data_IF_312787800499
#
_entry.id   IF_312787800499
#
_cell.length_a   1.000
_cell.length_b   1.000
_cell.length_c   1.000
_cell.angle_alpha   90.00
_cell.angle_beta   90.00
_cell.angle_gamma   90.00
#
_symmetry.space_group_name_H-M   'P 1'
#
loop_
_entity.id
_entity.type
_entity.pdbx_description
1 polymer ?
#
# COMPACT_ATOMS: atom_id res chain seq x y z
N UNK A 1 -5.06 -12.62 -10.94
CA UNK A 1 -3.87 -12.30 -9.49
C UNK A 1 -4.66 -10.68 -9.24
N UNK A 2 -4.91 -10.62 -8.26
CA UNK A 2 -5.46 -9.57 -8.35
C UNK A 2 -3.82 -8.77 -7.17
N UNK A 3 -3.38 -8.16 -8.57
CA UNK A 3 -1.84 -7.83 -7.54
C UNK A 3 -2.22 -6.82 -6.80
N UNK A 4 -1.91 -6.69 -5.57
CA UNK A 4 -1.63 -5.70 -4.35
C UNK A 4 -1.19 -4.65 -4.75
N UNK A 5 -1.33 -3.41 -5.22
CA UNK A 5 -0.31 -2.47 -5.62
C UNK A 5 0.46 -2.35 -4.64
N UNK A 6 0.13 -2.20 -3.28
CA UNK A 6 1.28 -2.19 -2.08
C UNK A 6 1.81 -3.80 -1.41
N UNK A 7 2.97 -3.45 -1.15
CA UNK A 7 3.25 -4.72 -0.44
C UNK A 7 3.18 -4.18 1.33
N UNK A 8 3.28 -5.37 2.13
CA UNK A 8 3.43 -5.50 3.54
C UNK A 8 5.00 -4.25 3.90
N UNK A 9 5.91 -3.65 4.91
CA UNK A 9 6.63 -2.64 4.61
C UNK A 9 7.01 -1.87 3.78
N UNK A 10 6.07 -1.76 2.85
CA UNK A 10 6.24 -0.39 1.52
C UNK A 10 6.33 0.95 2.40
N UNK A 11 7.27 1.97 1.76
CA UNK A 11 7.07 3.25 2.47
C UNK A 11 6.10 3.64 1.52
N UNK A 12 4.92 4.67 1.66
CA UNK A 12 3.88 5.53 1.14
C UNK A 12 3.46 6.62 1.76
N UNK A 13 3.05 7.51 1.49
CA UNK A 13 2.60 8.65 1.54
C UNK A 13 0.78 8.94 0.57
N UNK A 14 -0.04 9.87 1.31
CA UNK A 14 -1.32 10.10 0.78
C UNK A 14 -0.72 11.49 -0.60
N UNK A 15 -1.40 10.87 -1.85
CA UNK A 15 -1.14 12.01 -2.68
C UNK A 15 -1.13 13.62 -2.43
N UNK A 16 -1.89 13.82 -1.33
CA UNK A 16 -2.01 15.07 -0.83
C UNK A 16 -1.14 15.66 0.14
N UNK A 17 -0.45 14.73 0.65
CA UNK A 17 0.35 14.99 1.66
C UNK A 17 1.97 14.69 1.87
N UNK A 18 2.46 14.57 2.70
CA UNK A 18 4.08 14.73 2.84
C UNK A 18 4.29 13.64 4.03
N UNK A 19 3.03 13.52 4.89
CA UNK A 19 3.36 12.25 5.89
C UNK A 19 3.68 10.65 5.02
N UNK A 20 4.92 10.41 5.50
CA UNK A 20 5.40 9.31 5.50
C UNK A 20 5.12 8.09 6.39
N UNK A 21 4.14 7.09 5.64
CA UNK A 21 4.00 5.68 6.09
C UNK A 21 4.55 4.37 6.02
N UNK A 22 4.25 3.67 6.64
CA UNK A 22 4.56 2.45 6.63
C UNK A 22 3.61 1.25 5.93
N UNK A 23 3.45 0.95 5.10
CA UNK A 23 2.27 -0.38 4.88
C UNK A 23 2.82 -1.31 6.25
N UNK A 24 1.15 -2.21 7.24
CA UNK A 24 1.51 -3.17 7.78
C UNK A 24 0.64 -4.40 6.95
N UNK A 25 -0.98 -4.22 6.51
CA UNK A 25 -1.42 -5.15 5.80
C UNK A 25 -2.99 -4.54 5.16
N UNK A 26 -3.28 -5.16 3.84
CA UNK A 26 -4.44 -5.05 3.04
C UNK A 26 -5.88 -5.13 4.71
N UNK A 27 -6.75 -4.11 4.46
CA UNK A 27 -7.79 -4.45 5.05
C UNK A 27 -8.57 -6.00 4.56
N UNK A 28 -8.98 -6.94 5.41
CA UNK A 28 -9.82 -7.90 5.05
C UNK A 28 -11.17 -7.48 5.64
N UNK A 29 -12.32 -7.59 5.13
CA UNK A 29 -13.97 -7.71 5.17
C UNK A 29 -14.43 -8.63 4.92
N UNK A 30 -15.63 -8.99 5.60
CA UNK A 30 -16.87 -10.21 5.73
C UNK A 30 -17.96 -9.20 4.66
N UNK A 31 -18.01 -9.98 3.62
CA UNK A 31 -18.79 -9.73 2.50
C UNK A 31 -19.84 -10.85 2.17
N UNK A 32 -21.32 -10.81 2.21
CA UNK A 32 -22.04 -11.72 1.94
C UNK A 32 -22.42 -11.20 0.72
N UNK A 33 -21.87 -12.76 -0.24
CA UNK A 33 -22.47 -13.27 -1.59
C UNK A 33 -22.97 -14.29 -1.65
N UNK A 34 -24.26 -14.29 -2.71
CA UNK A 34 -25.11 -14.90 -3.11
C UNK A 34 -24.90 -15.06 -4.06
N UNK A 35 -24.42 -16.69 -3.94
CA UNK A 35 -24.30 -17.73 -5.13
C UNK A 35 -25.46 -17.59 -6.02
N UNK A 36 -25.15 -17.62 -7.30
CA UNK A 36 -26.26 -17.41 -8.80
C UNK A 36 -27.21 -18.45 -8.41
N UNK A 37 -27.98 -18.17 -8.23
CA UNK A 37 -29.16 -19.27 -8.49
C UNK A 37 -30.43 -18.72 -7.26
N UNK A 38 -31.76 -19.03 -7.60
CA UNK A 38 -32.43 -17.84 -6.82
C UNK A 38 -32.93 -18.74 -5.36
N UNK A 39 -32.59 -19.99 -5.49
CA UNK A 39 -32.54 -20.62 -3.70
C UNK A 39 -31.25 -21.03 -2.90
N UNK A 40 -29.96 -20.52 -3.36
CA UNK A 40 -28.92 -20.73 -2.66
C UNK A 40 -28.72 -19.63 -1.17
N UNK A 41 -28.57 -19.77 -0.13
CA UNK A 41 -28.57 -19.09 1.41
C UNK A 41 -27.33 -18.25 0.52
N UNK A 42 -27.04 -17.45 1.60
CA UNK A 42 -26.42 -15.93 1.51
C UNK A 42 -24.85 -16.63 2.22
N UNK A 43 -23.75 -16.56 1.72
CA UNK A 43 -21.89 -17.09 1.83
C UNK A 43 -21.43 -16.32 2.30
N UNK A 44 -20.79 -15.65 3.51
CA UNK A 44 -19.95 -14.64 3.82
C UNK A 44 -18.67 -15.10 3.51
N UNK A 45 -18.26 -14.18 2.50
CA UNK A 45 -16.61 -14.72 2.24
C UNK A 45 -15.47 -13.36 2.59
N UNK A 46 -14.49 -13.46 2.91
CA UNK A 46 -13.00 -12.93 3.47
C UNK A 46 -12.76 -12.12 1.40
N UNK A 47 -13.05 -10.40 1.40
CA UNK A 47 -12.53 -10.10 0.74
C UNK A 47 -12.26 -8.78 0.59
N UNK A 48 -10.81 -8.35 0.32
CA UNK A 48 -9.98 -6.96 0.36
C UNK A 48 -11.30 -5.82 0.30
N UNK A 49 -11.24 -4.93 1.32
CA UNK A 49 -11.93 -3.77 1.45
C UNK A 49 -11.68 -2.59 0.34
N UNK A 50 -10.09 -3.00 -0.26
CA UNK A 50 -9.60 -1.56 -1.19
C UNK A 50 -8.53 -1.06 -0.06
N UNK A 51 -8.57 -0.93 1.14
CA UNK A 51 -8.15 -0.18 1.99
C UNK A 51 -7.00 -1.14 3.11
N UNK A 52 -5.80 -0.12 3.06
CA UNK A 52 -4.45 -0.81 3.55
C UNK A 52 -4.25 0.07 4.77
N UNK A 53 -3.77 -0.54 6.07
CA UNK A 53 -3.53 -0.10 7.02
C UNK A 53 -2.08 0.15 6.99
N UNK A 54 -1.61 1.73 7.26
CA UNK A 54 -0.75 2.40 7.04
C UNK A 54 -0.17 2.99 9.04
N UNK A 55 0.75 2.44 9.34
CA UNK A 55 1.45 3.20 10.81
C UNK A 55 2.34 3.81 10.47
N UNK A 56 2.49 5.19 11.11
CA UNK A 56 3.63 6.20 11.10
C UNK A 56 3.31 6.43 12.67
N UNK A 57 4.52 7.58 12.89
CA UNK A 57 5.09 8.30 14.08
C UNK A 57 4.46 9.44 14.10
N UNK A 58 3.66 10.23 14.61
CA UNK A 58 3.46 11.84 14.98
C UNK A 58 4.42 12.31 15.39
N UNK A 59 3.72 13.67 15.76
CA UNK A 59 4.35 14.93 16.04
C UNK A 59 4.67 14.27 17.74
N UNK A 60 3.45 14.14 18.18
CA UNK A 60 3.58 13.85 19.69
C UNK A 60 4.28 12.40 20.37
N UNK A 61 5.26 11.59 18.87
CA UNK A 61 6.26 10.55 19.31
C UNK A 61 5.10 9.76 19.24
N UNK A 62 3.62 9.63 18.76
CA UNK A 62 3.03 8.09 18.95
C UNK A 62 3.03 7.43 18.28
N UNK A 63 2.53 6.13 18.22
CA UNK A 63 2.40 5.57 17.08
C UNK A 63 1.00 5.34 16.76
N UNK A 64 0.93 5.55 15.37
CA UNK A 64 -0.44 5.56 14.59
C UNK A 64 -0.96 4.79 13.78
N UNK A 65 -1.90 3.77 14.02
CA UNK A 65 -1.99 2.84 12.56
C UNK A 65 -3.60 3.54 12.23
N UNK A 66 -3.69 3.51 11.09
CA UNK A 66 -5.03 3.85 10.22
C UNK A 66 -5.19 3.29 8.67
N UNK A 67 -6.39 2.92 8.75
CA UNK A 67 -6.93 2.77 6.93
C UNK A 67 -6.88 3.73 5.96
N UNK A 68 -6.28 3.52 4.96
CA UNK A 68 -6.39 4.35 3.73
C UNK A 68 -6.92 3.55 2.79
N UNK A 69 -7.60 4.55 1.81
CA UNK A 69 -8.23 3.91 0.47
C UNK A 69 -6.62 3.87 -0.05
N UNK A 70 -6.38 2.53 -1.07
CA UNK A 70 -5.33 1.85 -1.74
C UNK A 70 -5.20 3.41 -3.00
N UNK A 71 -5.93 3.73 -3.85
CA UNK A 71 -5.97 4.76 -4.55
C UNK A 71 -5.61 6.30 -4.18
N UNK A 72 -5.57 6.75 -2.70
CA UNK A 72 -5.58 7.83 -2.13
C UNK A 72 -4.03 8.05 -1.61
N UNK A 73 -3.23 6.94 -2.08
CA UNK A 73 -2.06 6.05 -1.74
C UNK A 73 -0.72 6.60 -2.90
N UNK A 74 0.23 6.64 -2.13
CA UNK A 74 1.08 6.85 -3.85
C UNK A 74 2.65 6.34 -3.18
N UNK A 75 3.75 5.98 -3.74
CA UNK A 75 4.69 5.08 -3.58
C UNK A 75 6.13 6.22 -2.53
N UNK A 76 6.43 6.55 -1.21
CA UNK A 76 7.24 7.32 -1.18
C UNK A 76 8.76 6.65 -1.73
N UNK A 77 8.82 7.47 -3.33
CA UNK A 77 10.09 7.80 -3.55
C UNK A 77 10.83 8.45 -2.74
N UNK A 78 11.74 7.69 -2.42
CA UNK A 78 13.44 8.09 -2.21
C UNK A 78 13.69 9.04 -3.22
N UNK A 79 13.70 10.16 -4.02
CA UNK A 79 13.99 10.86 -4.96
C UNK A 79 15.57 10.30 -4.48
N UNK A 80 16.71 9.83 -4.84
CA UNK A 80 17.77 9.91 -4.84
C UNK A 80 17.94 11.52 -6.13
N UNK A 81 18.15 12.37 -5.53
CA UNK A 81 18.75 13.33 -6.55
C UNK A 81 19.96 12.88 -6.50
N UNK A 82 20.69 12.76 -7.91
CA UNK A 82 21.91 12.15 -8.55
C UNK A 82 21.95 11.22 -8.57
N UNK A 83 21.62 10.41 -9.11
CA UNK A 83 22.19 9.12 -10.11
C UNK A 83 23.48 10.02 -11.10
N UNK A 84 24.57 10.24 -10.55
CA UNK A 84 25.90 11.08 -11.08
C UNK A 84 26.33 9.49 -11.89
N UNK A 85 26.00 9.79 -13.14
CA UNK A 85 26.67 9.08 -14.43
C UNK A 85 28.04 8.63 -13.87
N UNK A 86 28.61 7.56 -13.34
CA UNK A 86 29.76 6.72 -13.03
C UNK A 86 30.63 7.27 -14.81
N UNK A 87 31.21 8.06 -15.15
CA UNK A 87 32.46 7.65 -15.96
C UNK A 87 32.64 6.18 -16.03
N UNK A 88 32.08 5.89 -17.53
CA UNK A 88 32.33 4.30 -17.81
C UNK A 88 33.94 4.34 -18.10
N UNK A 89 34.45 4.02 -16.90
CA UNK A 89 36.23 4.24 -17.60
C UNK A 89 36.28 2.76 -18.34
N UNK A 90 36.92 3.54 -20.04
CA UNK A 90 37.12 2.13 -20.95
C UNK A 90 38.56 2.00 -20.63
N UNK A 91 38.72 0.85 -19.26
CA UNK A 91 40.43 -0.12 -20.36
C UNK A 91 40.40 -0.47 -21.69
N UNK A 92 41.41 0.27 -22.18
CA UNK A 92 41.97 -0.21 -23.22
C UNK A 92 43.08 -1.10 -23.10
N UNK A 93 42.82 -1.88 -23.45
CA UNK A 93 44.08 -2.79 -23.76
C UNK A 93 44.82 -3.27 -24.88
#
# INVERSE_FOLDING_TARGET
>A
MNTFKFMKDDWVKEKSGNQLMRVDEYQIVEAVVNASGSTSLPVTKRVFSGKVWCTWVNENKAVITQPFWEDDLEPAVYQQGNMVSHPSFNHAH
#
